data_IF_318744892701
#
_entry.id   IF_318744892701
#
_cell.length_a   1.000
_cell.length_b   1.000
_cell.length_c   1.000
_cell.angle_alpha   90.00
_cell.angle_beta   90.00
_cell.angle_gamma   90.00
#
_symmetry.space_group_name_H-M   'P 1'
#
loop_
_entity.id
_entity.type
_entity.pdbx_description
1 polymer ?
#
# COMPACT_ATOMS: atom_id res chain seq x y z
N UNK A 1 60.07 -30.66 11.02
CA UNK A 1 59.06 -29.20 10.57
C UNK A 1 58.14 -29.28 9.59
N UNK A 2 58.59 -29.87 8.32
CA UNK A 2 57.97 -29.84 7.53
C UNK A 2 56.63 -31.25 7.76
N UNK A 3 56.49 -31.77 8.48
CA UNK A 3 55.52 -32.66 8.81
C UNK A 3 54.33 -31.70 10.10
N UNK A 4 55.08 -31.20 10.61
CA UNK A 4 54.28 -30.62 12.18
C UNK A 4 53.64 -29.16 11.10
N UNK A 5 54.07 -28.63 10.53
CA UNK A 5 53.60 -27.84 9.23
C UNK A 5 52.11 -28.11 8.36
N UNK A 6 52.45 -29.74 8.07
CA UNK A 6 51.53 -29.97 7.33
C UNK A 6 50.28 -30.34 8.14
N UNK A 7 51.09 -30.98 9.46
CA UNK A 7 50.10 -31.38 10.43
C UNK A 7 48.92 -30.25 10.93
N UNK A 8 49.50 -29.18 11.26
CA UNK A 8 49.08 -28.07 11.83
C UNK A 8 48.20 -27.54 10.59
N UNK A 9 48.54 -27.10 9.29
CA UNK A 9 46.89 -26.97 7.86
C UNK A 9 45.88 -28.05 8.07
N UNK A 10 46.51 -29.11 8.29
CA UNK A 10 45.35 -30.24 8.16
C UNK A 10 44.39 -30.28 9.08
N UNK A 11 44.76 -29.59 10.66
CA UNK A 11 44.06 -29.51 11.68
C UNK A 11 42.89 -28.17 11.64
N UNK A 12 43.88 -26.97 11.35
CA UNK A 12 43.44 -25.70 10.67
C UNK A 12 42.06 -25.55 9.60
N UNK A 13 42.50 -26.47 8.59
CA UNK A 13 41.20 -26.78 7.53
C UNK A 13 40.11 -27.69 7.62
N UNK A 14 40.53 -28.60 8.80
CA UNK A 14 39.72 -29.61 9.29
C UNK A 14 38.38 -28.54 10.47
N UNK A 15 39.12 -27.88 11.22
CA UNK A 15 38.11 -26.92 12.24
C UNK A 15 37.53 -26.02 11.48
N UNK A 16 37.75 -25.38 10.30
CA UNK A 16 37.41 -24.28 9.57
C UNK A 16 36.24 -24.89 8.76
N UNK A 17 36.29 -26.33 8.23
CA UNK A 17 35.26 -26.70 7.60
C UNK A 17 34.39 -27.15 8.55
N UNK A 18 34.80 -28.11 9.78
CA UNK A 18 33.97 -28.29 10.57
C UNK A 18 33.02 -27.35 11.40
N UNK A 19 33.76 -25.92 11.39
CA UNK A 19 33.05 -24.71 12.12
C UNK A 19 31.85 -23.70 10.85
N UNK A 20 32.02 -23.99 9.63
CA UNK A 20 31.28 -23.65 8.40
C UNK A 20 30.10 -24.62 8.22
N UNK A 21 30.53 -25.87 8.53
CA UNK A 21 29.51 -27.15 8.34
C UNK A 21 28.17 -26.72 9.21
N UNK A 22 28.54 -26.52 10.68
CA UNK A 22 28.08 -26.24 12.04
C UNK A 22 27.05 -24.76 12.12
N UNK A 23 27.95 -23.79 11.20
CA UNK A 23 27.39 -22.70 11.13
C UNK A 23 26.02 -22.82 9.72
N UNK A 24 26.29 -24.22 8.96
CA UNK A 24 25.83 -23.53 7.47
C UNK A 24 24.56 -24.37 8.34
N UNK A 25 24.81 -25.66 8.65
CA UNK A 25 24.00 -26.36 9.61
C UNK A 25 22.55 -25.65 10.61
N UNK A 26 23.43 -24.83 11.21
CA UNK A 26 22.65 -23.98 12.22
C UNK A 26 22.20 -22.59 11.31
N UNK A 27 22.45 -22.13 10.72
CA UNK A 27 21.63 -21.49 9.39
C UNK A 27 20.19 -22.08 8.92
N UNK A 28 20.49 -23.75 8.42
CA UNK A 28 19.09 -24.93 7.91
C UNK A 28 18.73 -25.39 8.87
N UNK A 29 18.26 -24.99 10.21
CA UNK A 29 17.33 -25.60 10.64
C UNK A 29 16.38 -25.86 10.31
N UNK A 30 16.26 -27.31 10.26
CA UNK A 30 14.54 -27.91 9.70
C UNK A 30 13.74 -27.12 10.48
N UNK A 31 13.75 -26.84 11.56
CA UNK A 31 12.24 -26.42 12.18
C UNK A 31 12.16 -24.93 11.79
N UNK A 32 13.04 -23.99 10.89
CA UNK A 32 13.41 -22.83 10.65
C UNK A 32 12.48 -23.16 9.43
N UNK A 33 12.68 -23.55 8.56
CA UNK A 33 12.19 -24.66 6.66
C UNK A 33 10.47 -24.69 7.22
N UNK A 34 10.18 -25.63 8.14
CA UNK A 34 8.95 -26.03 8.59
C UNK A 34 8.16 -24.85 9.47
N UNK A 35 8.64 -23.65 9.51
CA UNK A 35 7.94 -22.44 10.22
C UNK A 35 7.53 -21.56 9.34
N UNK A 36 8.78 -21.66 8.10
CA UNK A 36 8.15 -21.24 7.05
C UNK A 36 7.54 -21.77 5.92
N UNK A 37 7.73 -23.24 5.99
CA UNK A 37 6.29 -23.04 5.10
C UNK A 37 5.05 -23.30 5.79
N UNK A 38 5.09 -23.26 7.18
CA UNK A 38 3.70 -22.84 7.97
C UNK A 38 3.52 -21.62 7.68
N UNK A 39 4.02 -20.89 7.47
CA UNK A 39 3.66 -19.33 7.73
C UNK A 39 3.50 -19.24 6.42
N UNK A 40 4.20 -19.35 5.45
CA UNK A 40 3.63 -19.28 3.79
C UNK A 40 2.09 -20.16 3.88
N UNK A 41 2.13 -20.97 4.66
CA UNK A 41 0.76 -21.86 4.15
C UNK A 41 -0.67 -21.47 4.62
N UNK A 42 -0.32 -20.77 6.40
CA UNK A 42 -0.96 -20.29 6.81
C UNK A 42 -1.34 -18.71 5.96
N UNK A 43 -0.31 -18.14 5.65
CA UNK A 43 -0.76 -16.88 4.86
C UNK A 43 -1.43 -16.81 3.76
N UNK A 44 -1.17 -18.01 3.03
CA UNK A 44 -1.99 -18.33 1.80
C UNK A 44 -3.25 -18.71 1.86
N UNK A 45 -3.89 -19.59 3.33
CA UNK A 45 -5.14 -19.89 3.74
C UNK A 45 -6.28 -18.55 4.24
N UNK A 46 -5.15 -17.86 4.71
CA UNK A 46 -5.65 -16.76 5.24
C UNK A 46 -5.74 -15.63 4.03
N UNK A 47 -4.96 -15.26 3.00
CA UNK A 47 -5.74 -14.73 1.75
C UNK A 47 -6.52 -15.04 0.66
N UNK A 48 -6.85 -16.37 1.09
CA UNK A 48 -7.68 -16.88 0.07
C UNK A 48 -9.32 -16.87 1.30
N UNK A 49 -8.82 -16.98 2.09
CA UNK A 49 -10.53 -16.70 3.05
C UNK A 49 -10.70 -15.26 3.14
N UNK A 50 -9.76 -14.63 3.43
CA UNK A 50 -10.11 -13.00 3.12
C UNK A 50 -10.77 -12.85 1.78
N UNK A 51 -10.12 -13.03 0.69
CA UNK A 51 -10.25 -13.05 -0.69
C UNK A 51 -11.93 -12.52 -1.05
N UNK A 52 -12.54 -14.53 -0.56
CA UNK A 52 -13.32 -15.20 -0.65
C UNK A 52 -14.73 -13.95 0.54
N UNK A 53 -13.86 -13.92 1.69
CA UNK A 53 -15.20 -12.89 2.47
C UNK A 53 -15.07 -11.85 1.61
N UNK A 54 -14.69 -11.04 1.61
CA UNK A 54 -14.21 -10.09 0.66
C UNK A 54 -15.56 -9.81 -0.09
N UNK A 55 -15.14 -10.58 -1.20
CA UNK A 55 -15.89 -10.62 -2.32
C UNK A 55 -17.23 -10.91 -2.06
N UNK A 56 -17.85 -11.62 -1.58
CA UNK A 56 -18.86 -12.46 -0.95
C UNK A 56 -19.61 -11.31 0.01
N UNK A 57 -19.32 -10.51 0.94
CA UNK A 57 -20.04 -9.58 1.74
C UNK A 57 -20.01 -8.22 0.30
N UNK A 58 -18.86 -8.02 -0.18
CA UNK A 58 -19.26 -7.15 -1.50
C UNK A 58 -20.27 -7.26 -2.50
N UNK A 59 -20.48 -8.70 -2.75
CA UNK A 59 -21.73 -8.98 -3.79
C UNK A 59 -22.89 -8.81 -3.41
N UNK A 60 -23.06 -9.27 -1.91
CA UNK A 60 -24.45 -8.88 -1.49
C UNK A 60 -24.90 -7.75 -0.62
N UNK A 61 -23.95 -6.78 -0.71
CA UNK A 61 -23.94 -5.18 -0.40
C UNK A 61 -24.07 -4.66 -1.98
N UNK A 62 -23.52 -5.05 -2.70
CA UNK A 62 -24.26 -4.53 -4.00
C UNK A 62 -25.61 -5.29 -4.65
N UNK A 63 -25.91 -6.51 -4.89
CA UNK A 63 -27.64 -6.79 -4.74
C UNK A 63 -27.84 -6.26 -3.48
N UNK A 64 -27.94 -5.90 -2.41
CA UNK A 64 -29.44 -5.83 -2.27
C UNK A 64 -28.92 -4.08 -1.16
N UNK A 65 -28.32 -3.66 -1.97
CA UNK A 65 -28.14 -1.95 -1.48
C UNK A 65 -29.21 -1.68 -1.00
N UNK A 66 -30.41 -1.94 -1.64
CA UNK A 66 -32.02 -0.58 -1.43
C UNK A 66 -31.81 -1.36 0.18
N UNK A 67 -31.93 -2.58 0.66
CA UNK A 67 -32.30 -3.03 1.96
C UNK A 67 -31.58 -2.50 3.00
N UNK A 68 -30.06 -2.29 2.79
CA UNK A 68 -29.27 -1.62 3.49
C UNK A 68 -28.83 -0.18 3.42
N UNK A 69 -29.93 0.47 2.90
CA UNK A 69 -30.14 1.82 2.65
C UNK A 69 -31.45 1.92 3.89
N UNK A 70 -32.29 1.26 3.43
CA UNK A 70 -33.37 1.11 3.93
C UNK A 70 -33.63 0.97 5.87
N UNK A 71 -32.53 -0.19 5.54
CA UNK A 71 -32.00 -0.47 6.94
C UNK A 71 -31.56 0.67 7.98
N UNK A 72 -30.80 1.31 7.30
CA UNK A 72 -30.15 2.35 8.24
C UNK A 72 -31.11 3.21 8.64
N UNK A 73 -32.07 3.75 7.57
CA UNK A 73 -33.09 5.44 7.71
C UNK A 73 -33.88 4.59 8.48
N UNK A 74 -34.40 3.68 9.10
CA UNK A 74 -35.22 2.88 9.95
C UNK A 74 -34.62 2.97 11.42
N UNK A 75 -33.13 2.56 11.35
CA UNK A 75 -32.76 3.41 12.55
C UNK A 75 -32.92 4.27 13.27
N UNK A 76 -32.56 5.56 12.05
CA UNK A 76 -32.56 6.99 12.48
C UNK A 76 -34.28 7.40 12.64
N UNK A 77 -34.37 8.49 13.64
CA UNK A 77 -35.31 9.06 14.10
C UNK A 77 -36.04 9.75 12.86
N UNK A 78 -37.39 10.09 12.47
CA UNK A 78 -37.85 10.49 11.49
C UNK A 78 -37.19 12.07 11.04
N UNK A 79 -36.94 12.90 11.81
CA UNK A 79 -36.33 14.35 11.90
C UNK A 79 -35.04 14.01 10.99
N UNK A 80 -34.07 12.91 10.94
CA UNK A 80 -32.57 13.03 10.58
C UNK A 80 -32.46 11.92 9.17
N UNK A 81 -33.58 11.77 8.85
CA UNK A 81 -33.56 10.24 7.43
C UNK A 81 -33.31 11.27 6.04
N UNK A 82 -33.76 12.66 5.88
CA UNK A 82 -33.03 13.50 5.08
C UNK A 82 -31.63 13.77 5.11
N UNK A 83 -31.58 13.93 5.70
CA UNK A 83 -29.82 14.27 6.28
C UNK A 83 -29.06 13.21 6.16
N UNK A 84 -29.97 12.22 6.48
CA UNK A 84 -28.71 10.89 6.73
C UNK A 84 -29.20 10.43 5.07
N UNK A 85 -29.90 10.40 4.25
CA UNK A 85 -30.29 10.29 2.48
C UNK A 85 -28.93 11.09 1.98
N UNK A 86 -28.69 12.06 2.38
CA UNK A 86 -27.77 13.24 1.50
C UNK A 86 -26.48 12.87 1.82
N UNK A 87 -26.18 12.78 3.31
CA UNK A 87 -25.11 12.07 3.50
C UNK A 87 -24.36 10.47 2.71
N UNK A 88 -25.37 10.05 2.66
CA UNK A 88 -25.12 8.52 1.83
C UNK A 88 -24.81 8.89 0.35
N UNK A 89 -25.70 10.00 -0.41
CA UNK A 89 -25.83 10.35 -1.43
C UNK A 89 -23.88 10.73 -1.54
N UNK A 90 -23.63 11.62 -1.03
CA UNK A 90 -22.48 12.69 -1.18
C UNK A 90 -21.06 11.48 -0.83
N UNK A 91 -21.48 11.10 0.38
CA UNK A 91 -20.09 9.88 0.94
C UNK A 91 -20.19 8.53 -0.61
N UNK A 92 -21.18 8.01 -0.89
CA UNK A 92 -21.23 7.28 -2.42
C UNK A 92 -20.35 7.76 -3.35
N UNK A 93 -20.63 8.97 -3.54
CA UNK A 93 -20.03 9.96 -4.79
C UNK A 93 -18.35 10.24 -4.46
N UNK A 94 -17.96 10.84 -3.37
CA UNK A 94 -17.25 10.75 -3.31
C UNK A 94 -16.19 9.54 -3.12
N UNK A 95 -16.45 8.23 -2.48
CA UNK A 95 -15.59 7.12 -2.35
C UNK A 95 -15.99 6.35 -3.67
N UNK A 96 -16.62 6.41 -4.62
CA UNK A 96 -16.96 6.03 -6.44
C UNK A 96 -15.57 6.96 -6.73
N UNK A 97 -15.56 8.27 -6.62
CA UNK A 97 -14.50 9.04 -6.98
C UNK A 97 -13.16 8.93 -7.09
N UNK A 98 -12.87 8.47 -5.52
CA UNK A 98 -11.87 8.17 -5.05
C UNK A 98 -10.97 7.03 -5.53
N UNK A 99 -11.50 5.41 -5.54
CA UNK A 99 -11.60 4.33 -5.91
C UNK A 99 -11.12 4.20 -7.05
N UNK A 100 -12.29 4.94 -8.03
CA UNK A 100 -11.83 5.02 -9.77
C UNK A 100 -11.00 6.18 -10.25
N UNK A 101 -10.04 7.12 -9.35
CA UNK A 101 -9.26 7.94 -9.28
C UNK A 101 -8.02 6.75 -8.86
N UNK A 102 -7.73 6.12 -7.89
CA UNK A 102 -6.95 5.37 -7.16
C UNK A 102 -6.63 4.10 -8.30
N UNK A 103 -7.88 3.79 -9.33
CA UNK A 103 -7.53 2.73 -9.98
C UNK A 103 -6.94 3.02 -11.36
N UNK A 104 -7.14 4.45 -11.65
CA UNK A 104 -6.56 4.96 -13.17
C UNK A 104 -4.94 5.78 -12.50
N UNK A 105 -4.90 6.04 -11.06
CA UNK A 105 -3.39 6.30 -10.71
C UNK A 105 -2.25 4.84 -10.79
N UNK A 106 -3.10 3.72 -10.44
CA UNK A 106 -2.13 2.25 -10.16
C UNK A 106 -1.68 2.33 -11.65
N UNK A 107 -3.06 2.44 -12.59
CA UNK A 107 -2.10 1.99 -14.12
C UNK A 107 -1.35 2.81 -14.88
N UNK A 108 -1.98 4.32 -14.23
CA UNK A 108 -0.51 5.25 -14.47
C UNK A 108 0.92 5.03 -14.00
N UNK A 109 0.79 4.83 -12.84
CA UNK A 109 2.25 4.44 -12.33
C UNK A 109 2.99 3.17 -12.61
N UNK A 110 2.13 2.37 -13.06
CA UNK A 110 2.45 1.08 -13.65
C UNK A 110 3.15 1.47 -14.97
N UNK A 111 2.25 2.16 -16.25
CA UNK A 111 2.20 2.23 -17.46
C UNK A 111 3.97 3.10 -17.26
N UNK A 112 4.14 3.87 -16.39
CA UNK A 112 5.50 5.15 -17.18
C UNK A 112 6.33 4.00 -16.41
N UNK A 113 6.41 3.66 -15.35
CA UNK A 113 7.83 2.42 -14.74
C UNK A 113 7.96 1.42 -15.59
N UNK A 114 6.66 0.73 -16.12
CA UNK A 114 7.00 -0.48 -17.26
C UNK A 114 7.53 0.03 -18.10
N UNK A 115 7.08 1.06 -19.08
CA UNK A 115 7.93 1.70 -20.22
C UNK A 115 9.19 2.64 -20.15
N UNK A 116 9.75 3.31 -18.79
CA UNK A 116 11.03 4.03 -18.57
C UNK A 116 11.39 2.78 -18.13
N UNK A 117 11.30 1.68 -17.20
CA UNK A 117 12.71 0.32 -16.78
C UNK A 117 12.55 -0.55 -18.19
N UNK A 118 11.41 -0.52 -18.92
CA UNK A 118 12.01 -1.29 -20.36
C UNK A 118 12.91 -0.78 -21.25
N UNK A 119 12.85 0.93 -21.51
CA UNK A 119 13.60 0.98 -22.36
C UNK A 119 15.15 1.06 -21.45
N UNK A 120 15.13 1.06 -20.12
CA UNK A 120 16.70 0.91 -19.89
C UNK A 120 17.37 -0.57 -19.78
N UNK A 121 16.25 -1.56 -19.92
CA UNK A 121 16.66 -2.64 -20.61
C UNK A 121 16.24 -3.83 -19.20
N UNK A 122 15.73 -3.36 -18.07
CA UNK A 122 15.44 -4.51 -16.70
C UNK A 122 14.41 -5.58 -17.53
N UNK A 123 15.20 -6.53 -17.38
CA UNK A 123 14.69 -7.66 -17.03
C UNK A 123 13.19 -8.10 -16.66
N UNK A 124 12.94 -7.96 -15.14
CA UNK A 124 11.95 -7.94 -14.38
C UNK A 124 11.35 -6.50 -14.06
N UNK A 125 11.23 -5.37 -15.60
CA UNK A 125 10.09 -4.35 -15.31
C UNK A 125 8.92 -3.85 -14.57
N UNK A 126 8.12 -5.16 -15.24
CA UNK A 126 7.15 -5.39 -15.11
C UNK A 126 6.43 -5.67 -13.90
N UNK A 127 7.22 -6.27 -12.97
CA UNK A 127 7.48 -6.85 -11.46
C UNK A 127 7.67 -5.65 -10.39
N UNK A 128 8.87 -5.09 -11.00
CA UNK A 128 9.07 -3.98 -10.21
C UNK A 128 8.02 -2.72 -10.51
N UNK A 129 7.06 -2.12 -11.86
CA UNK A 129 6.26 -1.57 -11.96
C UNK A 129 5.39 -1.52 -11.52
N UNK A 130 4.78 -2.65 -11.62
CA UNK A 130 3.54 -3.91 -10.56
C UNK A 130 3.18 -3.00 -9.54
N UNK A 131 4.55 -3.93 -8.47
CA UNK A 131 4.77 -3.27 -6.99
C UNK A 131 4.87 -1.91 -6.74
N UNK A 132 5.56 -1.54 -7.91
CA UNK A 132 5.76 -0.07 -7.72
C UNK A 132 3.60 1.15 -7.44
N UNK A 133 3.53 0.56 -8.59
CA UNK A 133 1.98 0.80 -8.93
C UNK A 133 0.56 0.54 -7.56
N UNK A 134 0.96 -0.68 -7.11
CA UNK A 134 0.23 -1.36 -6.10
C UNK A 134 0.54 -0.63 -5.07
N UNK A 135 1.92 -0.52 -4.05
CA UNK A 135 2.20 0.36 -3.16
C UNK A 135 2.03 1.68 -3.02
N UNK A 136 1.83 1.82 -4.30
CA UNK A 136 1.58 3.74 -4.45
C UNK A 136 0.15 4.11 -3.96
N UNK A 137 -0.48 3.30 -3.57
CA UNK A 137 -2.28 3.27 -2.72
C UNK A 137 -1.47 3.67 -1.43
N UNK A 138 -0.39 3.68 -0.73
CA UNK A 138 -0.13 4.05 0.23
C UNK A 138 0.82 5.56 -0.20
N UNK A 139 0.23 6.53 0.45
CA UNK A 139 0.88 8.17 0.23
C UNK A 139 1.99 8.35 0.63
N UNK A 140 3.37 9.01 0.33
CA UNK A 140 4.26 8.90 0.90
C UNK A 140 5.80 7.71 1.08
N UNK A 141 4.62 6.63 1.97
CA UNK A 141 5.48 5.66 2.41
C UNK A 141 5.54 4.45 0.93
N UNK A 142 4.84 4.32 -0.11
CA UNK A 142 4.42 3.81 -1.15
C UNK A 142 5.32 3.75 -2.10
N UNK A 143 5.78 5.17 -2.38
CA UNK A 143 7.16 4.96 -3.13
C UNK A 143 8.44 5.27 -2.64
N UNK A 144 8.66 5.33 -1.43
CA UNK A 144 9.99 4.79 -0.77
C UNK A 144 10.11 3.68 -0.67
N UNK A 145 8.79 2.36 -0.12
CA UNK A 145 9.37 1.08 -0.37
C UNK A 145 8.99 0.57 -2.07
N UNK A 146 8.29 1.41 -3.07
CA UNK A 146 8.40 0.67 -4.23
C UNK A 146 10.13 1.18 -4.89
N UNK A 147 10.64 2.38 -4.60
CA UNK A 147 11.97 2.60 -5.16
C UNK A 147 13.18 1.45 -4.33
N UNK A 148 12.65 1.21 -3.08
CA UNK A 148 13.88 0.15 -2.59
C UNK A 148 13.63 -1.25 -3.00
N UNK A 149 12.28 -1.43 -3.77
CA UNK A 149 11.73 -2.75 -3.58
C UNK A 149 12.50 -3.00 -5.36
N UNK A 150 12.48 -2.08 -6.33
CA UNK A 150 12.65 -2.05 -7.55
C UNK A 150 14.90 -2.15 -7.35
N UNK A 151 15.07 -1.08 -6.46
CA UNK A 151 16.82 -1.31 -5.89
C UNK A 151 16.95 -2.80 -5.84
N UNK A 152 16.20 -3.37 -5.15
CA UNK A 152 16.73 -4.70 -4.42
C UNK A 152 16.77 -5.98 -5.56
N UNK A 153 15.63 -5.55 -6.23
CA UNK A 153 15.07 -6.12 -7.81
C UNK A 153 16.35 -6.37 -8.83
N UNK A 154 16.38 -5.50 -8.94
CA UNK A 154 17.99 -5.14 -9.87
C UNK A 154 19.31 -5.08 -9.49
N UNK A 155 20.01 -5.40 -8.39
CA UNK A 155 20.92 -5.73 -7.70
C UNK A 155 20.89 -7.12 -7.70
N UNK A 156 19.68 -7.57 -6.94
CA UNK A 156 19.56 -9.30 -7.49
C UNK A 156 19.67 -10.05 -8.29
N UNK A 157 18.79 -9.34 -9.56
CA UNK A 157 19.45 -9.68 -11.18
C UNK A 157 20.09 -9.94 -11.72
N UNK A 158 20.90 -8.75 -11.45
CA UNK A 158 22.06 -8.07 -11.91
C UNK A 158 23.79 -7.96 -11.22
N UNK A 159 24.13 -8.83 -10.52
CA UNK A 159 24.75 -9.24 -9.30
C UNK A 159 25.94 -9.37 -9.87
N UNK A 160 26.08 -10.20 -11.31
CA UNK A 160 27.08 -10.31 -12.04
C UNK A 160 27.69 -8.97 -12.64
N UNK A 161 27.00 -8.12 -13.03
CA UNK A 161 27.63 -6.66 -13.42
C UNK A 161 28.57 -6.13 -12.44
N UNK A 162 29.42 -5.53 -12.91
CA UNK A 162 30.32 -5.11 -12.44
C UNK A 162 29.83 -3.34 -11.96
N UNK A 163 30.43 -3.59 -10.87
CA UNK A 163 29.93 -2.44 -9.22
C UNK A 163 29.90 -1.72 -10.14
N UNK A 164 30.98 -0.59 -11.11
CA UNK A 164 30.99 0.56 -11.13
C UNK A 164 30.35 1.17 -12.06
N UNK A 165 30.65 -0.01 -13.14
CA UNK A 165 30.69 1.06 -14.73
C UNK A 165 29.11 0.37 -15.18
N UNK A 166 28.30 -0.81 -14.51
CA UNK A 166 26.92 -1.51 -15.23
C UNK A 166 26.08 -1.05 -14.19
N UNK A 167 26.54 -1.61 -12.53
CA UNK A 167 25.18 -1.85 -11.56
C UNK A 167 24.85 -0.54 -11.22
N UNK A 168 26.11 0.62 -11.06
CA UNK A 168 25.80 1.55 -10.09
C UNK A 168 25.04 2.21 -11.25
N UNK A 169 25.20 2.92 -12.52
CA UNK A 169 24.73 3.28 -13.12
C UNK A 169 23.02 2.93 -13.59
N UNK A 170 22.87 1.77 -13.85
CA UNK A 170 21.76 0.88 -13.78
C UNK A 170 20.66 1.24 -12.66
N UNK A 171 20.94 0.92 -11.23
CA UNK A 171 20.46 1.50 -10.20
C UNK A 171 19.94 3.19 -10.49
N UNK A 172 21.17 3.73 -10.43
CA UNK A 172 20.97 4.75 -10.88
C UNK A 172 19.58 5.81 -11.92
N UNK A 173 19.91 4.87 -13.11
CA UNK A 173 18.43 5.47 -13.98
C UNK A 173 16.79 4.60 -13.71
N UNK A 174 17.48 3.54 -12.58
CA UNK A 174 15.92 2.74 -12.15
C UNK A 174 15.74 3.68 -11.65
N UNK A 175 16.39 4.57 -10.27
CA UNK A 175 15.62 6.02 -9.21
C UNK A 175 15.07 6.72 -10.06
N UNK A 176 16.05 7.18 -11.11
CA UNK A 176 15.90 8.24 -11.80
C UNK A 176 14.09 8.53 -11.97
N UNK A 177 13.98 7.17 -13.59
CA UNK A 177 13.05 6.87 -13.75
C UNK A 177 11.52 6.96 -12.78
N UNK A 178 11.68 5.99 -11.60
CA UNK A 178 11.09 6.05 -10.46
C UNK A 178 10.60 7.46 -10.06
N UNK A 179 11.87 8.26 -9.48
CA UNK A 179 11.26 9.58 -9.26
C UNK A 179 10.68 10.46 -10.06
N UNK A 180 11.23 10.16 -11.38
CA UNK A 180 10.43 11.22 -12.26
C UNK A 180 8.63 10.90 -12.31
N UNK A 181 8.25 9.38 -12.03
CA UNK A 181 6.94 8.88 -11.83
C UNK A 181 6.38 9.59 -10.86
N UNK A 182 7.24 9.56 -9.63
CA UNK A 182 6.56 10.04 -8.73
C UNK A 182 6.11 11.53 -8.21
N UNK A 183 6.80 11.98 -9.20
CA UNK A 183 6.99 13.49 -9.20
C UNK A 183 5.79 13.90 -10.36
N UNK A 184 5.33 13.20 -11.35
CA UNK A 184 4.38 12.96 -12.06
C UNK A 184 3.30 12.52 -11.50
N UNK A 185 3.43 11.82 -10.42
CA UNK A 185 2.29 11.73 -9.71
C UNK A 185 1.26 12.43 -8.96
N UNK A 186 2.87 12.94 -8.06
CA UNK A 186 2.58 14.23 -7.20
C UNK A 186 2.27 15.62 -7.21
N UNK A 187 2.65 16.08 -8.17
CA UNK A 187 1.89 16.98 -9.18
C UNK A 187 1.58 17.10 -10.33
N UNK A 188 0.85 16.42 -11.08
CA UNK A 188 0.42 15.85 -12.05
C UNK A 188 -0.88 14.81 -11.46
N UNK A 189 -0.75 13.97 -11.35
CA UNK A 189 -2.05 12.97 -11.23
C UNK A 189 -2.53 13.02 -10.38
N UNK A 190 -1.97 13.22 -9.06
CA UNK A 190 -2.50 13.18 -7.26
C UNK A 190 -3.53 14.58 -7.77
N UNK A 191 -3.61 15.97 -8.31
CA UNK A 191 -4.17 16.94 -8.01
C UNK A 191 -5.22 16.88 -8.80
N UNK A 192 -4.98 16.49 -10.42
CA UNK A 192 -5.73 16.06 -10.87
C UNK A 192 -7.08 14.72 -10.60
N UNK A 193 -6.67 14.02 -10.31
CA UNK A 193 -7.16 12.90 -9.89
C UNK A 193 -8.39 13.27 -8.51
N UNK A 194 -7.94 13.80 -7.52
CA UNK A 194 -8.15 14.04 -6.15
C UNK A 194 -8.78 15.40 -5.99
N UNK A 195 -8.94 16.17 -6.96
CA UNK A 195 -9.04 17.61 -6.56
C UNK A 195 -10.49 18.31 -5.87
N UNK A 196 -11.31 17.22 -6.85
CA UNK A 196 -12.90 17.22 -6.01
C UNK A 196 -13.26 16.15 -4.79
N UNK A 197 -12.74 14.91 -4.06
CA UNK A 197 -12.58 14.03 -3.78
C UNK A 197 -12.45 14.33 -1.82
N UNK A 198 -11.13 15.20 -1.57
CA UNK A 198 -10.52 15.42 -0.57
C UNK A 198 -10.05 16.49 -0.43
N UNK A 199 -11.06 17.30 -0.19
CA UNK A 199 -10.46 19.12 0.46
C UNK A 199 -9.62 18.78 1.97
N UNK A 200 -8.68 18.21 1.81
CA UNK A 200 -8.16 18.15 2.69
C UNK A 200 -6.45 18.93 2.96
N UNK A 201 -6.18 18.82 3.85
CA UNK A 201 -4.69 19.76 4.30
C UNK A 201 -3.65 18.59 4.52
N UNK A 202 -2.50 19.05 3.11
CA UNK A 202 -1.57 17.67 3.34
C UNK A 202 -1.09 16.98 4.53
N UNK A 203 -0.99 18.32 5.66
CA UNK A 203 -0.72 17.28 7.25
C UNK A 203 -1.90 17.02 7.34
N UNK A 204 -2.75 17.27 7.53
CA UNK A 204 -3.70 16.30 7.78
C UNK A 204 -3.82 14.90 7.58
N UNK A 205 -3.99 14.94 6.04
CA UNK A 205 -3.63 13.31 5.73
C UNK A 205 -2.44 12.86 5.56
N UNK A 206 -1.67 13.35 6.12
CA UNK A 206 -0.17 12.50 6.75
C UNK A 206 -0.57 12.49 7.91
N UNK A 207 -1.20 12.94 8.77
CA UNK A 207 -1.83 12.41 10.25
C UNK A 207 -2.41 11.78 10.30
N UNK A 208 -3.43 11.55 9.58
CA UNK A 208 -4.86 10.16 9.35
C UNK A 208 -3.85 9.13 9.02
N UNK A 209 -2.61 8.94 8.05
CA UNK A 209 -2.31 7.72 7.43
C UNK A 209 -1.36 7.26 8.30
N UNK A 210 -0.92 8.34 9.90
CA UNK A 210 0.04 7.89 10.98
C UNK A 210 -0.75 7.24 11.59
N UNK A 211 -1.44 8.04 12.01
CA UNK A 211 -2.37 7.06 13.23
C UNK A 211 -3.21 5.64 13.01
N UNK A 212 -3.69 5.76 11.47
CA UNK A 212 -4.26 4.46 10.86
C UNK A 212 -3.12 3.23 10.66
N UNK A 213 -1.74 3.74 10.42
CA UNK A 213 -0.81 2.72 9.90
C UNK A 213 -0.37 2.57 11.62
N UNK A 214 -0.47 3.01 12.68
CA UNK A 214 -0.49 2.84 14.24
C UNK A 214 -1.23 1.88 14.53
N UNK A 215 -2.59 1.95 13.68
CA UNK A 215 -3.71 1.27 14.57
C UNK A 215 -4.26 0.00 14.11
N UNK A 216 -3.70 0.05 12.48
CA UNK A 216 -4.16 -1.43 11.61
C UNK A 216 -2.93 -1.52 11.11
N UNK A 217 -2.20 -0.86 10.76
CA UNK A 217 -0.93 -1.52 9.62
C UNK A 217 -0.84 -1.03 8.73
N UNK A 218 -0.56 -1.59 7.91
CA UNK A 218 -0.68 -1.48 6.55
C UNK A 218 -1.63 -1.17 5.37
N UNK A 219 -2.97 -1.95 6.08
CA UNK A 219 -4.20 -2.29 5.49
C UNK A 219 -4.85 -0.64 6.37
N UNK A 220 -4.47 -0.57 7.46
CA UNK A 220 -5.31 1.10 7.65
C UNK A 220 -4.27 2.09 7.15
N UNK A 221 -3.15 2.66 6.44
CA UNK A 221 -2.66 3.08 5.86
C UNK A 221 -4.12 3.20 4.43
N UNK A 222 -4.02 2.19 3.77
CA UNK A 222 -4.78 2.06 2.82
C UNK A 222 -6.28 2.68 2.77
N UNK A 223 -6.87 2.43 3.89
CA UNK A 223 -7.85 2.28 4.27
C UNK A 223 -7.91 3.83 4.85
N UNK A 224 -7.18 4.79 5.20
CA UNK A 224 -6.97 5.94 5.69
C UNK A 224 -7.53 7.22 5.13
N UNK A 225 -7.62 7.61 4.21
CA UNK A 225 -8.28 8.71 3.28
C UNK A 225 -9.43 8.55 2.77
N UNK A 226 -10.01 7.09 2.46
CA UNK A 226 -11.14 7.24 2.17
C UNK A 226 -12.12 7.06 3.67
N UNK A 227 -11.77 6.70 5.05
CA UNK A 227 -12.21 7.04 6.21
C UNK A 227 -12.47 7.97 6.71
N UNK A 228 -11.49 8.82 6.54
CA UNK A 228 -11.09 10.31 6.75
C UNK A 228 -12.75 11.41 5.97
N UNK A 229 -12.16 10.70 4.59
CA UNK A 229 -13.25 11.47 3.69
C UNK A 229 -15.04 11.17 3.85
N UNK A 230 -15.16 9.63 4.26
CA UNK A 230 -16.26 9.89 5.27
C UNK A 230 -16.40 10.44 6.08
N UNK A 231 -15.65 10.29 7.34
CA UNK A 231 -15.90 11.32 8.47
C UNK A 231 -16.26 12.38 8.24
N UNK A 232 -15.41 13.59 7.04
CA UNK A 232 -15.40 15.11 7.09
C UNK A 232 -17.11 15.06 6.38
N UNK A 233 -17.32 14.22 5.91
CA UNK A 233 -18.89 14.38 5.08
C UNK A 233 -19.78 14.38 6.16
N UNK A 234 -19.71 13.14 7.36
CA UNK A 234 -20.63 13.50 8.01
C UNK A 234 -20.51 14.63 9.47
N UNK A 235 -19.10 14.76 10.01
CA UNK A 235 -18.92 16.24 10.18
C UNK A 235 -19.56 17.13 9.61
N UNK A 236 -19.41 17.20 8.82
CA UNK A 236 -19.77 18.41 8.12
C UNK A 236 -21.55 18.84 8.06
N UNK A 237 -22.60 17.92 7.39
CA UNK A 237 -23.87 17.48 7.47
C UNK A 237 -24.20 17.98 9.15
N UNK A 238 -23.48 17.34 9.95
CA UNK A 238 -23.84 17.37 11.39
C UNK A 238 -24.26 18.72 11.87
N UNK A 239 -22.69 19.67 11.20
CA UNK A 239 -22.85 21.07 11.47
C UNK A 239 -23.67 21.60 10.90
N UNK A 240 -23.80 21.50 9.76
CA UNK A 240 -24.39 22.56 9.01
C UNK A 240 -25.73 22.80 9.47
N UNK A 241 -26.33 21.19 9.53
CA UNK A 241 -27.80 21.35 9.79
C UNK A 241 -27.96 21.72 11.23
N UNK A 242 -26.90 21.77 12.09
CA UNK A 242 -27.07 22.58 13.56
C UNK A 242 -27.34 24.24 13.52
N UNK A 243 -26.48 24.02 12.85
CA UNK A 243 -26.76 26.01 12.17
C UNK A 243 -27.68 26.31 11.46
N UNK A 244 -28.63 25.35 10.81
CA UNK A 244 -29.89 26.03 10.10
C UNK A 244 -30.86 25.94 11.25
N UNK A 245 -30.77 24.88 12.19
CA UNK A 245 -31.32 24.96 13.33
C UNK A 245 -31.75 26.28 14.44
N UNK A 246 -30.39 26.87 14.75
CA UNK A 246 -29.64 27.90 15.17
C UNK A 246 -30.70 29.20 14.34
N UNK A 247 -30.44 29.16 13.86
CA UNK A 247 -30.86 30.65 12.72
C UNK A 247 -32.17 30.51 13.00
N UNK A 248 -33.04 29.92 13.09
CA UNK A 248 -34.31 29.45 12.59
C UNK A 248 -34.82 30.03 14.47
N UNK A 249 -33.87 29.38 15.19
CA UNK A 249 -34.53 29.88 16.32
C UNK A 249 -33.80 31.25 17.06
N UNK A 250 -33.13 31.93 16.28
CA UNK A 250 -32.71 33.36 16.58
C UNK A 250 -33.72 34.20 15.63
N UNK A 251 -33.97 33.36 14.79
CA UNK A 251 -34.96 34.29 14.04
C UNK A 251 -36.52 34.39 15.01
N UNK A 252 -36.79 33.74 15.59
CA UNK A 252 -38.19 33.50 16.07
C UNK A 252 -38.34 34.08 17.54
N UNK A 253 -37.58 34.89 18.13
CA UNK A 253 -36.90 35.93 18.92
C UNK A 253 -36.98 37.58 18.52
#
# INVERSE_FOLDING_TARGET
EIEDILNTFTEESVSLQKYATTKVTSLINVSSVSAWFNAITAFTGNLFISFFAITFITFFFLKDSTIIIGSMQNILPFTFRDEASEILIQVKSKLTRYFVGLCVEILLVFTINAIGLWTIGIENFLIIALFAGIINVIPYIGPLIGILFGAIIVITTNYQLGWENDLLPLLGYTGLIMIITQLLDNFIFQPFIYSNSVNAHPLEIFLVILVAGNLYGIIGMMVAIPSYSVLRVIIKEIRDSSKFLNDIYDTTE
#
